data_IF_315743954227
#
_entry.id   IF_315743954227
#
_cell.length_a   1.000
_cell.length_b   1.000
_cell.length_c   1.000
_cell.angle_alpha   90.00
_cell.angle_beta   90.00
_cell.angle_gamma   90.00
#
_symmetry.space_group_name_H-M   'P 1'
#
loop_
_entity.id
_entity.type
_entity.pdbx_description
1 polymer ?
#
# COMPACT_ATOMS: atom_id res chain seq x y z
N UNK A 1 -11.83 10.27 -6.91
CA UNK A 1 -10.38 11.12 -8.10
C UNK A 1 -9.76 9.70 -8.59
N UNK A 2 -10.09 9.58 -10.07
CA UNK A 2 -9.85 8.46 -11.44
C UNK A 2 -8.17 9.22 -11.74
N UNK A 3 -7.09 8.27 -10.88
CA UNK A 3 -5.93 8.06 -11.88
C UNK A 3 -5.64 7.98 -13.39
N UNK A 4 -5.90 9.05 -14.17
CA UNK A 4 -6.48 9.55 -15.33
C UNK A 4 -4.63 8.50 -16.22
N UNK A 5 -3.82 8.65 -15.16
CA UNK A 5 -2.50 7.66 -15.57
C UNK A 5 -2.32 6.64 -14.80
N UNK A 6 -2.08 5.66 -14.63
CA UNK A 6 -1.91 4.20 -13.65
C UNK A 6 -0.62 3.68 -13.66
N UNK A 7 0.08 4.06 -15.08
CA UNK A 7 1.58 4.19 -14.78
C UNK A 7 2.44 4.39 -14.22
N UNK A 8 2.15 5.97 -13.75
CA UNK A 8 2.91 6.28 -12.97
C UNK A 8 2.68 6.47 -11.68
N UNK A 9 1.39 6.02 -11.45
CA UNK A 9 1.21 5.75 -10.24
C UNK A 9 1.84 4.03 -10.02
N UNK A 10 1.76 3.38 -10.65
CA UNK A 10 2.43 1.76 -10.80
C UNK A 10 4.00 1.95 -10.43
N UNK A 11 4.29 2.85 -11.02
CA UNK A 11 5.64 2.93 -10.97
C UNK A 11 6.73 3.58 -9.45
N UNK A 12 5.88 4.65 -9.23
CA UNK A 12 6.50 5.21 -7.67
C UNK A 12 5.94 4.18 -6.77
N UNK A 13 5.19 3.79 -6.71
CA UNK A 13 4.45 2.61 -5.64
C UNK A 13 5.59 1.23 -5.81
N UNK A 14 6.15 1.17 -6.94
CA UNK A 14 7.14 -0.12 -7.01
C UNK A 14 8.21 0.46 -6.30
N UNK A 15 8.41 1.52 -7.02
CA UNK A 15 10.06 1.81 -6.44
C UNK A 15 10.30 2.24 -4.90
N UNK A 16 8.88 2.83 -4.23
CA UNK A 16 8.64 2.62 -2.64
C UNK A 16 8.94 1.24 -1.71
N UNK A 17 8.69 0.45 -2.63
CA UNK A 17 8.19 -0.95 -1.77
C UNK A 17 9.88 -1.86 -2.42
N UNK A 18 10.11 -1.68 -3.69
CA UNK A 18 11.59 -2.04 -3.65
C UNK A 18 12.35 -1.45 -2.84
N UNK A 19 12.64 -0.26 -1.92
CA UNK A 19 13.19 0.61 -1.15
C UNK A 19 13.02 0.06 0.34
N UNK A 20 11.79 -0.78 0.48
CA UNK A 20 11.57 -0.96 1.58
C UNK A 20 12.07 -2.68 1.92
N UNK A 21 11.46 -3.36 0.76
CA UNK A 21 12.35 -4.66 0.34
C UNK A 21 13.87 -4.48 0.77
N UNK A 22 14.52 -3.82 -0.09
CA UNK A 22 16.19 -3.38 0.86
C UNK A 22 16.46 -3.31 1.71
N UNK A 23 15.87 -1.84 2.38
CA UNK A 23 16.00 -2.02 3.47
C UNK A 23 15.99 -3.11 4.42
N UNK A 24 14.77 -4.17 4.69
CA UNK A 24 14.79 -5.36 5.51
C UNK A 24 15.94 -6.31 4.88
N UNK A 25 16.09 -6.41 3.58
CA UNK A 25 17.36 -7.74 3.59
C UNK A 25 18.56 -6.91 3.83
N UNK A 26 18.49 -5.49 4.20
CA UNK A 26 20.18 -4.47 4.21
C UNK A 26 21.05 -5.31 5.39
N UNK A 27 20.27 -5.66 6.78
CA UNK A 27 20.49 -6.52 7.91
C UNK A 27 21.83 -8.10 7.38
N UNK A 28 21.05 -8.55 6.44
CA UNK A 28 21.76 -9.95 6.38
C UNK A 28 22.87 -10.00 5.60
N UNK A 29 22.99 -8.65 4.34
CA UNK A 29 23.65 -8.37 3.64
C UNK A 29 25.05 -8.18 4.37
N UNK A 30 24.65 -7.01 5.20
CA UNK A 30 25.73 -6.92 6.07
C UNK A 30 26.21 -7.80 6.62
N UNK A 31 25.53 -8.27 7.67
CA UNK A 31 26.20 -9.35 8.63
C UNK A 31 26.81 -10.57 7.75
N UNK A 32 26.04 -10.78 6.77
CA UNK A 32 26.56 -12.01 6.06
C UNK A 32 27.49 -12.32 5.07
N UNK A 33 27.65 -11.31 4.48
CA UNK A 33 28.38 -11.18 3.32
C UNK A 33 29.30 -10.11 3.44
N UNK A 34 29.59 -9.38 4.32
CA UNK A 34 29.96 -7.96 4.85
C UNK A 34 30.16 -7.24 3.32
N UNK A 35 29.19 -6.94 2.63
CA UNK A 35 28.90 -6.36 1.30
C UNK A 35 27.92 -5.54 1.18
N UNK A 36 27.47 -4.50 1.19
CA UNK A 36 26.26 -3.57 1.09
C UNK A 36 26.06 -2.86 -0.19
N UNK A 37 25.32 -3.62 -1.71
CA UNK A 37 25.08 -2.95 -3.04
C UNK A 37 24.18 -1.95 -3.27
N UNK A 38 24.54 -0.88 -2.15
CA UNK A 38 23.70 0.34 -2.44
C UNK A 38 22.87 0.77 -3.83
N UNK A 39 24.46 1.15 -4.23
CA UNK A 39 24.08 2.32 -5.87
C UNK A 39 23.66 0.70 -7.24
N UNK A 40 24.44 -0.19 -6.50
CA UNK A 40 24.03 -0.81 -7.59
C UNK A 40 22.25 -1.53 -7.56
N UNK A 41 21.80 -1.92 -6.43
CA UNK A 41 20.57 -2.29 -6.28
C UNK A 41 19.67 -1.02 -6.80
N UNK A 42 20.38 0.22 -6.57
CA UNK A 42 19.39 1.58 -6.62
C UNK A 42 18.99 1.22 -8.54
N UNK A 43 20.23 1.16 -9.22
CA UNK A 43 20.19 1.11 -10.94
C UNK A 43 19.36 0.69 -11.23
N UNK A 44 19.27 -1.08 -10.61
CA UNK A 44 18.56 -2.64 -11.19
C UNK A 44 17.41 -1.93 -10.62
N UNK A 45 16.94 -1.94 -9.57
CA UNK A 45 15.07 -1.67 -9.61
C UNK A 45 14.68 -0.24 -10.10
N UNK A 46 15.74 0.73 -10.69
CA UNK A 46 15.39 2.06 -11.54
C UNK A 46 14.95 1.29 -12.69
N UNK A 47 15.78 0.81 -13.76
CA UNK A 47 15.83 -0.32 -14.87
C UNK A 47 14.98 -1.03 -14.87
N UNK A 48 14.54 -1.44 -13.73
CA UNK A 48 13.68 -2.68 -13.65
C UNK A 48 11.85 -1.95 -13.83
N UNK A 49 11.80 -0.99 -13.05
CA UNK A 49 10.91 -0.02 -13.22
C UNK A 49 10.57 0.45 -14.39
N UNK A 50 11.73 0.84 -15.55
CA UNK A 50 11.60 1.17 -16.57
C UNK A 50 10.99 0.45 -17.42
N UNK A 51 11.42 -0.88 -17.29
CA UNK A 51 11.22 -2.10 -18.54
C UNK A 51 9.87 -2.38 -17.98
N UNK A 52 9.53 -2.73 -16.53
CA UNK A 52 7.58 -2.93 -16.22
C UNK A 52 6.77 -1.62 -16.66
N UNK A 53 7.21 -0.26 -16.48
CA UNK A 53 6.34 0.26 -17.14
C UNK A 53 6.29 0.29 -18.79
N UNK A 54 7.39 -0.13 -19.46
CA UNK A 54 7.41 -0.18 -21.18
C UNK A 54 6.48 -1.64 -20.79
N UNK A 55 6.51 -2.20 -20.52
CA UNK A 55 5.81 -3.80 -20.81
C UNK A 55 4.46 -3.54 -20.36
N UNK A 56 3.74 -2.66 -19.40
CA UNK A 56 3.03 -2.24 -19.28
C UNK A 56 2.65 -0.80 -19.94
N UNK A 57 3.13 -0.45 -20.66
CA UNK A 57 2.77 -0.17 -22.14
C UNK A 57 2.51 -0.48 -23.69
N UNK A 58 2.31 -1.85 -23.01
CA UNK A 58 2.91 -2.31 -25.07
C UNK A 58 1.56 -3.59 -24.74
N UNK A 59 1.29 -4.14 -23.15
CA UNK A 59 0.76 -5.45 -23.52
C UNK A 59 0.07 -5.58 -21.96
N UNK A 60 -1.19 -6.11 -21.97
CA UNK A 60 -2.29 -6.23 -20.64
C UNK A 60 -1.47 -7.75 -20.24
N UNK A 61 -1.16 -8.48 -21.16
CA UNK A 61 -0.68 -9.92 -20.21
C UNK A 61 -0.20 -9.86 -18.74
N UNK A 62 -0.07 -11.01 -17.83
CA UNK A 62 1.00 -10.61 -17.04
C UNK A 62 2.25 -11.73 -17.06
N UNK A 63 2.07 -12.55 -18.29
CA UNK A 63 3.11 -13.45 -18.79
C UNK A 63 4.73 -12.86 -18.52
N UNK A 64 4.59 -11.70 -19.34
CA UNK A 64 5.83 -10.52 -20.07
C UNK A 64 6.26 -10.40 -18.49
N UNK A 65 5.92 -9.97 -17.37
CA UNK A 65 6.93 -10.26 -16.55
C UNK A 65 7.09 -11.14 -15.72
N UNK A 66 6.63 -12.31 -15.82
CA UNK A 66 6.95 -13.93 -15.42
C UNK A 66 8.48 -14.24 -16.12
N UNK A 67 8.23 -13.94 -17.39
CA UNK A 67 9.47 -13.71 -18.07
C UNK A 67 10.60 -13.23 -17.94
N UNK A 68 10.19 -12.07 -17.17
CA UNK A 68 11.44 -10.86 -16.86
C UNK A 68 12.29 -11.71 -15.25
N UNK A 69 11.99 -12.41 -14.40
CA UNK A 69 12.56 -13.01 -13.45
C UNK A 69 14.08 -13.70 -13.75
N UNK A 70 13.73 -14.45 -14.62
CA UNK A 70 15.14 -15.28 -14.74
C UNK A 70 16.27 -14.42 -15.85
N UNK A 71 15.27 -12.74 -16.12
CA UNK A 71 16.51 -11.63 -16.63
C UNK A 71 16.59 -11.53 -15.40
N UNK A 72 16.08 -10.64 -14.86
CA UNK A 72 16.89 -10.28 -13.56
C UNK A 72 17.52 -11.05 -12.49
N UNK A 73 17.06 -12.19 -12.27
CA UNK A 73 18.10 -13.22 -11.70
C UNK A 73 19.21 -13.27 -12.68
N UNK A 74 19.78 -13.39 -13.80
CA UNK A 74 21.17 -12.97 -14.50
C UNK A 74 21.75 -11.21 -14.38
N UNK A 75 20.88 -10.38 -14.74
CA UNK A 75 21.38 -8.63 -13.97
C UNK A 75 21.83 -9.32 -12.58
N UNK A 76 21.21 -9.42 -11.51
CA UNK A 76 21.86 -9.72 -10.14
C UNK A 76 22.82 -10.43 -10.09
N UNK A 77 22.44 -11.77 -10.87
CA UNK A 77 24.10 -12.76 -10.27
C UNK A 77 25.31 -11.88 -11.31
N UNK A 78 25.00 -11.43 -12.35
CA UNK A 78 26.36 -10.34 -12.90
C UNK A 78 26.99 -9.66 -11.54
N UNK A 79 26.28 -8.97 -11.36
CA UNK A 79 26.60 -7.78 -9.96
C UNK A 79 27.59 -8.45 -8.94
N UNK A 80 27.89 -10.39 -9.03
CA UNK A 80 27.72 -10.17 -7.65
C UNK A 80 26.85 -10.23 -6.48
N UNK A 81 25.62 -10.53 -6.90
CA UNK A 81 24.76 -10.41 -5.79
C UNK A 81 25.14 -11.86 -5.17
N UNK A 82 24.89 -12.26 -4.01
CA UNK A 82 24.12 -13.64 -3.29
C UNK A 82 23.42 -14.69 -4.27
N UNK A 83 23.47 -15.68 -4.29
CA UNK A 83 21.94 -16.58 -4.98
C UNK A 83 20.96 -16.35 -4.26
N UNK A 84 20.85 -16.50 -2.93
CA UNK A 84 19.60 -16.25 -2.47
C UNK A 84 19.23 -15.12 -2.33
N UNK A 85 20.03 -13.97 -2.68
CA UNK A 85 19.50 -12.54 -2.97
C UNK A 85 19.30 -12.11 -4.10
N UNK A 86 19.52 -12.59 -5.36
CA UNK A 86 19.49 -12.67 -6.85
C UNK A 86 18.50 -13.85 -7.61
N UNK A 87 18.07 -14.21 -6.34
CA UNK A 87 16.59 -15.13 -6.62
C UNK A 87 15.07 -14.29 -5.96
N UNK A 88 15.93 -14.12 -4.69
CA UNK A 88 14.97 -13.14 -4.21
C UNK A 88 14.00 -11.92 -4.22
N UNK A 89 14.94 -11.17 -4.78
CA UNK A 89 14.69 -10.13 -5.10
C UNK A 89 13.87 -9.95 -6.39
N UNK A 90 14.13 -10.66 -7.68
CA UNK A 90 13.36 -10.71 -9.27
C UNK A 90 11.87 -11.56 -8.80
N UNK A 91 11.80 -12.50 -7.83
CA UNK A 91 10.63 -13.12 -7.71
C UNK A 91 9.47 -11.89 -6.55
N UNK A 92 10.22 -11.35 -5.76
CA UNK A 92 9.75 -10.04 -5.23
C UNK A 92 9.20 -9.14 -5.96
N UNK A 93 10.13 -8.47 -6.98
CA UNK A 93 9.48 -7.55 -7.66
C UNK A 93 8.53 -7.76 -8.80
N UNK A 94 8.83 -9.07 -9.47
CA UNK A 94 7.77 -9.77 -10.12
C UNK A 94 6.29 -10.01 -9.18
N UNK A 95 6.07 -10.51 -8.53
CA UNK A 95 5.44 -10.73 -7.40
C UNK A 95 4.38 -9.01 -7.39
N UNK A 96 5.32 -8.45 -6.72
CA UNK A 96 4.92 -7.25 -6.02
C UNK A 96 4.26 -6.34 -7.23
N UNK A 97 4.94 -6.00 -8.22
CA UNK A 97 4.30 -5.48 -9.91
C UNK A 97 3.36 -5.47 -10.09
N UNK A 98 2.70 -6.97 -10.13
CA UNK A 98 1.71 -7.82 -10.72
C UNK A 98 0.84 -7.37 -9.48
N UNK A 99 0.78 -7.52 -8.09
CA UNK A 99 0.06 -7.01 -7.41
C UNK A 99 -0.11 -5.57 -7.42
N UNK A 100 0.71 -4.91 -7.18
CA UNK A 100 0.00 -2.85 -7.59
C UNK A 100 -0.89 -3.15 -8.76
N UNK A 101 -0.25 -3.60 -9.68
CA UNK A 101 -1.71 -3.42 -11.09
C UNK A 101 -2.87 -3.79 -10.78
N UNK A 102 -2.93 -4.96 -10.03
CA UNK A 102 -3.97 -5.37 -9.68
C UNK A 102 -5.16 -4.73 -8.87
N UNK A 103 -4.75 -4.02 -8.12
CA UNK A 103 -5.01 -2.51 -7.34
C UNK A 103 -5.73 -1.38 -7.99
N UNK A 104 -7.58 -1.11 -7.79
CA UNK A 104 -7.89 -0.13 -8.56
C UNK A 104 -7.32 1.15 -8.01
N UNK A 105 -7.36 1.35 -6.26
CA UNK A 105 -7.26 2.26 -5.82
C UNK A 105 -6.18 1.87 -4.66
N UNK A 106 -4.83 2.86 -5.08
CA UNK A 106 -3.78 2.62 -3.90
C UNK A 106 -3.37 3.95 -3.16
N UNK A 107 -3.29 3.95 -1.96
CA UNK A 107 -3.28 5.03 -1.13
C UNK A 107 -2.72 4.73 -0.28
N UNK A 108 -1.14 4.41 -0.22
CA UNK A 108 -0.37 3.48 0.81
C UNK A 108 0.91 4.56 1.10
N UNK A 109 0.80 5.90 0.89
CA UNK A 109 2.38 7.23 0.84
C UNK A 109 2.49 6.86 2.02
N UNK A 110 1.71 7.49 2.83
CA UNK A 110 2.17 8.00 4.18
C UNK A 110 2.23 6.01 4.74
N UNK A 111 2.38 5.19 4.83
CA UNK A 111 2.60 3.81 5.04
C UNK A 111 4.05 3.97 4.91
N UNK A 112 4.43 3.87 3.73
CA UNK A 112 5.96 3.54 2.64
C UNK A 112 6.65 4.92 3.51
N UNK A 113 6.52 6.10 4.05
CA UNK A 113 7.18 7.15 4.40
C UNK A 113 7.77 6.56 5.91
N UNK A 114 6.52 6.23 6.65
CA UNK A 114 7.07 5.46 8.01
C UNK A 114 7.35 4.44 8.13
N UNK A 115 7.02 3.08 7.27
CA UNK A 115 7.97 2.23 7.58
C UNK A 115 9.19 2.46 7.12
N UNK A 116 9.53 3.33 6.01
CA UNK A 116 10.89 3.40 5.49
C UNK A 116 11.81 4.21 6.79
N UNK A 117 11.40 5.34 7.73
CA UNK A 117 11.72 5.99 8.62
C UNK A 117 12.21 4.41 9.86
N UNK A 118 11.02 4.38 10.17
CA UNK A 118 11.10 3.23 11.18
C UNK A 118 11.99 1.91 11.04
N UNK A 119 11.68 1.61 9.65
CA UNK A 119 13.10 0.52 8.76
C UNK A 119 14.71 1.00 9.03
N UNK A 120 14.73 2.52 8.35
CA UNK A 120 16.01 3.00 8.61
C UNK A 120 16.80 3.28 10.23
N UNK A 121 15.76 3.84 10.73
CA UNK A 121 16.44 3.49 12.43
C UNK A 121 16.57 2.38 13.03
N UNK A 122 16.04 1.36 12.14
CA UNK A 122 16.12 -0.08 13.13
C UNK A 122 17.44 -0.63 12.34
N UNK A 123 17.83 -0.65 11.60
CA UNK A 123 18.50 -0.81 10.78
C UNK A 123 19.96 -0.22 10.57
N UNK A 124 19.99 1.03 11.14
CA UNK A 124 21.03 1.81 11.18
C UNK A 124 21.67 1.79 12.57
N UNK A 125 21.21 1.12 13.72
CA UNK A 125 21.64 0.53 14.52
C UNK A 125 22.01 -1.32 14.34
N UNK A 126 21.75 -1.55 13.47
CA UNK A 126 22.16 -2.93 13.50
C UNK A 126 23.50 -2.84 12.65
N UNK A 127 23.63 -2.02 11.58
CA UNK A 127 24.32 -2.08 10.63
C UNK A 127 25.31 -0.81 10.73
N UNK A 128 25.20 0.33 11.36
CA UNK A 128 25.85 1.40 11.99
C UNK A 128 26.72 2.06 10.61
N UNK A 129 26.58 2.08 9.28
CA UNK A 129 26.72 2.72 8.27
C UNK A 129 25.76 3.82 7.69
N UNK A 130 26.43 5.08 7.95
CA UNK A 130 25.46 6.35 7.48
C UNK A 130 24.52 6.57 6.40
N UNK A 131 24.99 5.55 5.38
CA UNK A 131 24.42 5.81 4.30
C UNK A 131 23.49 5.31 4.17
N UNK A 132 23.11 4.67 5.08
CA UNK A 132 21.57 4.19 5.43
C UNK A 132 20.84 4.89 5.27
N UNK A 133 20.66 6.29 5.78
CA UNK A 133 20.06 7.29 5.84
C UNK A 133 19.59 8.46 4.66
N UNK A 134 20.08 7.27 3.32
CA UNK A 134 19.46 8.37 2.53
C UNK A 134 18.15 7.95 2.03
N UNK A 135 17.99 7.00 2.38
CA UNK A 135 16.84 5.84 1.77
C UNK A 135 15.60 6.63 2.11
N UNK A 136 15.39 7.24 3.42
CA UNK A 136 13.90 7.80 3.59
C UNK A 136 14.52 9.23 2.52
N UNK A 137 15.16 9.79 2.47
CA UNK A 137 15.06 10.98 1.75
C UNK A 137 14.42 10.62 0.07
N UNK A 138 15.18 9.51 -0.16
CA UNK A 138 14.90 9.40 -1.51
C UNK A 138 13.52 8.33 -1.35
N UNK A 139 13.09 7.75 -0.66
CA UNK A 139 11.83 7.74 -0.35
C UNK A 139 10.87 9.09 -0.95
N UNK A 140 10.83 9.80 0.37
CA UNK A 140 9.91 11.11 0.42
C UNK A 140 10.17 11.89 -1.31
N UNK A 141 11.47 11.76 -1.77
CA UNK A 141 11.48 12.14 -3.27
C UNK A 141 10.89 11.19 -4.18
N UNK A 142 10.83 10.21 -4.39
CA UNK A 142 10.15 9.39 -5.02
C UNK A 142 8.61 9.46 -4.81
N UNK A 143 7.69 9.63 -3.64
CA UNK A 143 6.70 10.07 -3.70
C UNK A 143 6.08 10.73 -3.81
N UNK A 144 6.60 11.94 -3.17
CA UNK A 144 6.31 13.49 -3.80
C UNK A 144 6.42 13.53 -5.47
N UNK A 145 7.96 13.59 -6.07
CA UNK A 145 7.56 13.56 -7.66
C UNK A 145 6.89 12.57 -8.36
N UNK A 146 6.50 11.35 -7.61
CA UNK A 146 5.25 10.41 -8.31
C UNK A 146 4.15 10.93 -8.01
N UNK A 147 3.52 11.11 -6.83
CA UNK A 147 2.31 11.85 -6.31
C UNK A 147 2.08 13.09 -7.77
N UNK A 148 2.90 13.99 -7.70
CA UNK A 148 2.62 15.09 -8.61
C UNK A 148 2.79 15.10 -9.51
N UNK A 149 3.94 13.76 -10.54
CA UNK A 149 3.45 13.63 -11.59
C UNK A 149 2.50 12.83 -12.41
N UNK A 150 1.94 12.11 -11.28
CA UNK A 150 0.57 11.26 -12.01
C UNK A 150 -0.76 12.44 -11.82
N UNK A 151 -0.55 12.70 -10.79
CA UNK A 151 -1.54 14.23 -10.53
C UNK A 151 -1.53 15.33 -12.12
N UNK A 152 -0.05 15.53 -12.67
CA UNK A 152 0.28 16.59 -13.46
C UNK A 152 -0.37 15.98 -14.51
N UNK A 153 -0.37 14.38 -15.10
CA UNK A 153 -0.26 13.73 -16.12
C UNK A 153 -1.64 14.04 -16.46
N UNK A 154 -2.50 14.17 -15.36
CA UNK A 154 -4.17 13.90 -15.72
C UNK A 154 -5.01 15.53 -16.16
N UNK A 155 -3.73 16.53 -15.42
CA UNK A 155 -4.61 18.13 -15.81
C UNK A 155 -4.16 18.08 -17.57
N UNK A 156 -5.28 19.45 -17.73
CA UNK A 156 -4.90 19.67 -19.31
C UNK A 156 -3.64 20.69 -19.57
N UNK A 157 -3.56 21.05 -20.95
CA UNK A 157 -2.20 21.58 -21.18
C UNK A 157 -2.05 22.85 -20.87
N UNK A 158 -3.02 23.17 -20.77
CA UNK A 158 -3.04 24.58 -20.48
C UNK A 158 -2.75 25.16 -18.58
N UNK A 159 -3.45 24.34 -17.81
CA UNK A 159 -3.19 24.34 -16.45
C UNK A 159 -1.92 23.97 -16.03
N UNK A 160 -1.06 23.06 -17.02
CA UNK A 160 0.14 22.18 -16.82
C UNK A 160 1.42 23.36 -17.00
N UNK A 161 1.36 24.62 -17.23
CA UNK A 161 2.32 24.99 -17.35
C UNK A 161 2.88 26.15 -16.36
N UNK A 162 1.96 26.57 -15.77
CA UNK A 162 1.90 27.66 -14.65
C UNK A 162 2.48 26.89 -13.45
N UNK A 163 1.60 25.54 -13.44
CA UNK A 163 2.30 24.76 -11.91
C UNK A 163 3.34 24.52 -12.26
N UNK A 164 3.91 24.17 -13.88
CA UNK A 164 5.18 23.34 -13.44
C UNK A 164 6.78 24.31 -12.90
N UNK A 165 6.45 25.53 -13.34
CA UNK A 165 8.25 26.36 -12.59
C UNK A 165 8.19 26.82 -11.07
N UNK A 166 6.82 27.05 -10.66
CA UNK A 166 6.79 27.34 -9.39
C UNK A 166 6.89 26.04 -8.28
N UNK A 167 5.86 25.23 -8.40
CA UNK A 167 6.67 24.10 -7.47
C UNK A 167 7.81 23.02 -7.70
N UNK A 168 8.58 23.29 -9.04
CA UNK A 168 9.68 22.84 -9.39
C UNK A 168 10.64 23.66 -8.39
N UNK A 169 10.70 24.79 -8.22
CA UNK A 169 11.12 25.79 -7.02
C UNK A 169 10.97 25.20 -5.66
N UNK A 170 9.58 25.31 -5.39
CA UNK A 170 9.35 24.98 -4.00
C UNK A 170 10.28 23.95 -4.06
N UNK A 171 9.92 23.07 -4.17
CA UNK A 171 9.94 21.30 -4.33
C UNK A 171 11.65 21.15 -4.10
N UNK A 172 12.41 21.70 -4.71
CA UNK A 172 14.30 21.88 -5.01
C UNK A 172 14.45 22.61 -3.52
N UNK A 173 13.65 23.89 -3.16
CA UNK A 173 13.86 24.61 -2.04
C UNK A 173 13.94 24.02 -0.68
N UNK A 174 12.51 23.11 -0.65
CA UNK A 174 12.46 22.27 0.02
C UNK A 174 13.16 20.82 0.67
N UNK A 175 13.55 20.16 -0.63
CA UNK A 175 14.50 18.98 -0.32
C UNK A 175 15.76 19.91 -0.09
N UNK A 176 16.27 21.21 -0.24
CA UNK A 176 17.53 21.67 -0.16
C UNK A 176 17.62 21.88 1.55
N UNK A 177 16.63 22.57 2.04
CA UNK A 177 16.04 22.74 3.25
C UNK A 177 16.11 21.46 4.05
N UNK A 178 15.18 20.57 4.01
CA UNK A 178 15.15 19.55 4.41
C UNK A 178 16.57 18.78 4.65
N UNK A 179 17.49 18.85 3.71
CA UNK A 179 18.96 17.95 3.81
C UNK A 179 19.42 19.14 4.57
N UNK A 180 19.61 20.71 4.94
CA UNK A 180 20.46 21.07 5.25
C UNK A 180 19.92 20.52 7.57
N UNK A 181 18.85 20.93 7.54
CA UNK A 181 18.13 20.44 8.44
C UNK A 181 18.57 19.24 9.14
N UNK A 182 18.77 18.25 8.44
CA UNK A 182 18.51 16.62 9.09
C UNK A 182 20.06 16.79 8.89
N UNK A 183 20.91 17.22 8.11
CA UNK A 183 22.61 17.33 8.27
C UNK A 183 22.68 17.50 9.97
N UNK A 184 22.26 18.63 9.85
CA UNK A 184 22.26 19.99 11.33
C UNK A 184 21.94 18.89 12.67
N UNK A 185 20.83 18.37 12.19
CA UNK A 185 20.48 17.41 13.31
C UNK A 185 20.54 16.16 13.74
N UNK A 186 21.14 15.28 12.68
CA UNK A 186 21.53 13.91 12.54
C UNK A 186 21.99 13.41 13.46
N UNK A 187 23.32 14.08 13.98
CA UNK A 187 24.35 13.56 15.10
C UNK A 187 23.28 14.10 16.50
N UNK A 188 22.37 15.14 16.80
CA UNK A 188 21.94 15.13 17.62
C UNK A 188 20.82 14.20 18.33
N UNK A 189 20.31 13.61 16.84
CA UNK A 189 19.04 12.22 16.86
C UNK A 189 19.78 10.84 17.11
N UNK A 190 20.99 11.03 16.79
CA UNK A 190 21.72 9.65 16.85
C UNK A 190 22.21 9.40 18.25
N UNK A 191 22.82 10.80 18.71
CA UNK A 191 23.44 10.79 20.03
C UNK A 191 22.13 10.33 21.25
N UNK A 192 20.83 10.70 20.60
CA UNK A 192 19.35 10.28 21.70
C UNK A 192 19.29 9.31 21.43
N UNK A 193 19.18 8.61 20.56
CA UNK A 193 18.69 7.19 19.75
C UNK A 193 20.22 6.47 20.72
N UNK A 194 21.27 6.46 20.67
CA UNK A 194 22.24 5.90 21.34
C UNK A 194 21.83 5.97 22.94
N UNK A 195 21.83 7.44 23.37
CA UNK A 195 21.03 7.10 24.69
C UNK A 195 20.51 6.26 25.20
N UNK A 196 19.02 6.61 25.00
CA UNK A 196 17.74 5.74 24.84
C UNK A 196 18.18 4.66 24.82
N UNK A 197 19.38 3.73 24.29
CA UNK A 197 19.33 2.37 23.91
C UNK A 197 20.09 1.89 25.10
N UNK A 198 21.29 3.04 25.22
CA UNK A 198 21.80 2.27 26.51
C UNK A 198 21.12 2.43 27.66
N UNK A 199 20.37 3.36 27.90
CA UNK A 199 19.48 3.72 28.86
C UNK A 199 18.21 2.45 28.79
N UNK A 200 18.11 1.47 27.85
CA UNK A 200 17.17 0.55 27.99
C UNK A 200 18.35 -1.22 28.12
N UNK A 201 19.22 -0.80 27.55
CA UNK A 201 20.21 -1.59 28.09
C UNK A 201 20.41 -1.95 29.70
N UNK A 202 21.14 -0.54 30.27
CA UNK A 202 20.85 -0.66 31.47
C UNK A 202 20.11 -0.84 32.07
N UNK A 203 18.78 -0.47 32.17
CA UNK A 203 17.53 -1.32 32.81
C UNK A 203 17.34 -2.72 32.80
N UNK A 204 17.83 -3.23 31.58
CA UNK A 204 18.21 -4.53 30.86
C UNK A 204 19.34 -5.42 32.25
N UNK A 205 19.97 -4.86 31.97
CA UNK A 205 21.54 -5.32 32.79
C UNK A 205 20.88 -4.96 34.26
N UNK A 206 19.84 -4.36 35.03
CA UNK A 206 19.77 -4.03 36.33
C UNK A 206 18.39 -5.23 36.19
N UNK A 207 17.77 -5.27 35.21
CA UNK A 207 16.83 -6.85 36.04
C UNK A 207 17.73 -7.97 35.48
N UNK A 208 18.66 -7.90 34.80
CA UNK A 208 19.32 -9.65 34.70
C UNK A 208 20.27 -9.58 35.90
N UNK A 209 20.49 -8.67 36.30
CA UNK A 209 21.75 -9.02 37.78
C UNK A 209 20.83 -8.84 39.08
N UNK A 210 19.62 -8.57 38.98
CA UNK A 210 18.58 -8.88 39.48
C UNK A 210 17.72 -10.02 39.85
N UNK A 211 17.93 -11.38 38.34
CA UNK A 211 17.63 -12.46 38.44
C UNK A 211 18.89 -13.06 38.74
N UNK A 212 20.32 -13.01 38.47
CA UNK A 212 21.50 -12.96 38.79
C UNK A 212 21.66 -13.29 40.68
N UNK A 213 21.38 -12.73 41.18
CA UNK A 213 21.37 -12.12 42.51
C UNK A 213 20.59 -13.39 43.28
N UNK A 214 19.41 -13.26 42.64
CA UNK A 214 18.26 -14.05 43.39
C UNK A 214 18.72 -15.63 43.03
N UNK A 215 19.04 -15.96 42.12
CA UNK A 215 19.89 -17.09 41.35
C UNK A 215 20.93 -17.45 42.11
N UNK A 216 21.84 -16.51 42.54
CA UNK A 216 22.84 -16.95 43.88
C UNK A 216 22.60 -17.74 44.89
N UNK A 217 21.37 -16.80 45.33
CA UNK A 217 20.52 -17.56 46.60
C UNK A 217 20.39 -18.83 46.60
N UNK A 218 20.29 -19.44 45.16
CA UNK A 218 19.85 -20.96 45.06
C UNK A 218 21.34 -21.35 44.56
N UNK A 219 22.25 -21.66 45.64
CA UNK A 219 23.63 -21.84 45.82
C UNK A 219 23.53 -23.60 44.88
N UNK A 220 23.82 -23.49 43.52
CA UNK A 220 24.72 -24.71 43.12
C UNK A 220 25.98 -25.03 43.66
N UNK A 221 26.18 -25.88 44.65
CA UNK A 221 27.34 -26.03 44.73
C UNK A 221 28.47 -26.08 43.74
N UNK A 222 29.71 -24.90 43.27
CA UNK A 222 30.25 -25.15 42.11
C UNK A 222 31.00 -26.68 42.18
N UNK A 223 30.94 -26.86 41.01
CA UNK A 223 31.70 -27.70 41.24
C UNK A 223 33.28 -27.54 40.51
N UNK A 224 33.88 -27.67 42.04
CA UNK A 224 34.90 -27.44 41.41
C UNK A 224 35.96 -28.44 40.74
N UNK A 225 36.50 -27.84 39.17
CA UNK A 225 37.11 -28.35 38.24
C UNK A 225 38.07 -28.34 38.43
N UNK A 226 39.08 -29.26 39.65
CA UNK A 226 40.34 -29.62 39.79
C UNK A 226 41.23 -28.89 39.09
N UNK A 227 41.96 -27.63 39.17
CA UNK A 227 42.98 -27.15 38.24
C UNK A 227 44.23 -28.14 38.73
N UNK A 228 44.73 -28.94 37.51
CA UNK A 228 45.55 -29.92 37.62
C UNK A 228 46.55 -29.04 37.63
N UNK A 229 47.71 -28.54 38.98
CA UNK A 229 48.74 -28.34 38.80
C UNK A 229 49.51 -28.74 38.11
N UNK A 230 50.21 -27.73 36.85
CA UNK A 230 51.23 -28.04 36.14
C UNK A 230 52.63 -27.59 36.60
N UNK A 231 53.29 -28.17 37.43
CA UNK A 231 54.39 -28.30 37.83
C UNK A 231 55.06 -29.08 37.01
N UNK A 232 56.19 -28.84 36.18
CA UNK A 232 56.89 -29.36 35.21
C UNK A 232 57.31 -28.19 34.14
N UNK A 233 58.36 -27.86 34.84
CA UNK A 233 59.42 -26.96 34.11
C UNK A 233 59.95 -27.18 32.56
N UNK A 234 59.88 -26.19 31.72
CA UNK A 234 60.87 -26.46 30.36
C UNK A 234 60.68 -24.72 30.05
N UNK A 235 61.72 -24.25 29.83
CA UNK A 235 61.90 -22.79 29.13
C UNK A 235 61.78 -22.55 27.71
N UNK A 236 60.69 -22.04 27.36
CA UNK A 236 60.25 -21.69 26.23
C UNK A 236 59.35 -20.60 25.81
N UNK A 237 59.99 -19.79 25.74
CA UNK A 237 58.75 -18.21 25.51
C UNK A 237 58.59 -18.42 24.41
N UNK A 238 57.14 -18.70 24.58
CA UNK A 238 55.78 -18.75 23.82
C UNK A 238 54.86 -17.54 24.04
N UNK A 239 54.85 -16.85 22.84
CA UNK A 239 53.80 -15.66 23.50
C UNK A 239 52.28 -16.21 24.18
N UNK A 240 52.14 -15.84 25.38
CA UNK A 240 50.77 -15.40 25.68
C UNK A 240 50.00 -14.88 24.53
N UNK A 241 49.84 -14.96 23.83
CA UNK A 241 48.27 -14.60 23.48
C UNK A 241 47.53 -14.63 24.71
N UNK A 242 46.88 -13.12 24.93
CA UNK A 242 45.80 -13.03 25.84
C UNK A 242 44.51 -13.89 25.11
N UNK A 243 43.94 -15.00 25.75
CA UNK A 243 42.20 -15.41 25.20
C UNK A 243 42.18 -14.24 24.75
N UNK A 244 42.01 -13.89 23.71
CA UNK A 244 40.96 -13.07 22.84
C UNK A 244 39.85 -13.26 23.46
N UNK A 245 39.34 -12.36 24.88
CA UNK A 245 38.07 -12.84 25.11
C UNK A 245 36.95 -12.81 23.81
N UNK A 246 36.80 -13.84 23.39
CA UNK A 246 35.46 -14.06 22.47
C UNK A 246 34.75 -13.10 23.20
N UNK A 247 34.34 -12.31 22.26
CA UNK A 247 33.51 -11.14 22.72
C UNK A 247 32.10 -11.60 22.69
N UNK A 248 31.33 -11.93 24.21
CA UNK A 248 30.01 -12.87 23.67
C UNK A 248 29.21 -11.74 23.35
N UNK A 249 30.14 -10.51 22.99
CA UNK A 249 28.99 -9.41 22.17
C UNK A 249 29.18 -9.93 20.70
N UNK A 250 30.02 -10.32 20.37
CA UNK A 250 30.15 -10.29 18.61
C UNK A 250 29.21 -11.75 18.21
N UNK A 251 29.39 -12.63 19.09
CA UNK A 251 28.63 -13.62 19.30
C UNK A 251 27.14 -13.84 19.41
N UNK A 252 26.59 -12.57 20.49
CA UNK A 252 25.22 -12.11 20.62
C UNK A 252 24.86 -11.38 19.54
N UNK A 253 25.12 -10.19 18.56
CA UNK A 253 25.15 -9.78 17.43
C UNK A 253 24.46 -10.60 16.30
N UNK A 254 24.60 -11.72 16.50
CA UNK A 254 24.29 -12.86 15.46
C UNK A 254 23.22 -13.31 15.80
N UNK A 255 22.83 -13.63 17.28
CA UNK A 255 21.76 -14.73 17.93
C UNK A 255 20.27 -12.97 17.96
N UNK A 256 21.34 -11.85 18.16
CA UNK A 256 19.95 -10.94 17.91
C UNK A 256 19.90 -10.20 16.74
N UNK A 257 20.27 -10.62 15.65
CA UNK A 257 20.15 -10.69 14.15
C UNK A 257 19.15 -11.33 13.71
N UNK A 258 19.34 -12.67 14.05
CA UNK A 258 18.71 -14.27 13.88
C UNK A 258 17.30 -13.59 14.55
N UNK A 259 17.19 -13.40 15.58
CA UNK A 259 15.79 -13.07 16.32
C UNK A 259 15.15 -11.67 15.55
N UNK A 260 15.88 -10.53 15.08
CA UNK A 260 15.35 -9.67 14.24
C UNK A 260 14.60 -10.45 13.13
N UNK A 261 15.25 -10.95 12.15
CA UNK A 261 15.02 -11.31 11.15
C UNK A 261 13.60 -12.36 11.32
N UNK A 262 13.87 -13.07 12.14
CA UNK A 262 12.13 -13.93 12.12
C UNK A 262 11.22 -13.01 13.04
N UNK A 263 11.64 -12.10 14.02
CA UNK A 263 10.59 -10.67 14.17
C UNK A 263 9.72 -9.91 12.86
N UNK A 264 11.16 -9.60 11.57
CA UNK A 264 10.63 -9.06 10.64
C UNK A 264 9.60 -10.07 9.70
N UNK A 265 10.44 -11.49 9.53
CA UNK A 265 9.38 -12.14 9.33
C UNK A 265 8.00 -12.60 9.74
N UNK A 266 8.05 -12.17 11.20
CA UNK A 266 6.43 -12.72 11.97
C UNK A 266 5.71 -11.44 11.49
N UNK A 267 6.50 -10.15 10.93
CA UNK A 267 5.50 -9.13 10.91
C UNK A 267 5.04 -8.86 9.30
N UNK A 268 5.99 -9.60 8.36
CA UNK A 268 5.97 -9.46 7.23
C UNK A 268 4.64 -10.89 6.89
N UNK A 269 4.79 -11.86 7.63
CA UNK A 269 3.81 -12.70 7.53
C UNK A 269 2.58 -12.16 8.22
N UNK A 270 2.27 -11.21 9.21
CA UNK A 270 1.29 -10.90 9.51
C UNK A 270 0.72 -9.57 8.96
N UNK A 271 1.60 -9.16 8.31
CA UNK A 271 1.02 -8.09 7.08
C UNK A 271 0.01 -8.74 5.96
N UNK A 272 1.07 -10.52 5.70
CA UNK A 272 0.65 -11.01 4.65
C UNK A 272 -0.84 -12.03 4.61
N UNK A 273 -0.39 -12.33 5.92
CA UNK A 273 -2.16 -12.71 6.57
C UNK A 273 -3.40 -11.99 6.20
N UNK A 274 -2.76 -10.50 7.27
CA UNK A 274 -4.10 -9.53 7.43
C UNK A 274 -4.79 -9.33 5.89
N UNK A 275 -3.59 -9.08 5.10
CA UNK A 275 -4.28 -8.74 3.46
C UNK A 275 -4.85 -9.95 2.82
N UNK A 276 -4.86 -11.01 3.06
CA UNK A 276 -5.30 -12.38 2.85
C UNK A 276 -6.58 -12.36 3.24
N UNK A 277 -6.88 -12.18 4.52
CA UNK A 277 -7.97 -12.04 5.08
C UNK A 277 -9.05 -10.46 4.38
N UNK A 278 -8.24 -10.01 4.36
CA UNK A 278 -9.42 -8.92 3.96
C UNK A 278 -9.77 -8.91 2.17
N UNK A 279 -9.17 -9.43 1.52
CA UNK A 279 -9.45 -9.86 0.56
C UNK A 279 -10.80 -10.66 0.03
N UNK A 280 -10.86 -11.46 0.80
CA UNK A 280 -12.32 -12.28 1.37
C UNK A 280 -13.62 -11.79 1.65
N UNK A 281 -13.36 -10.51 2.59
CA UNK A 281 -14.58 -10.37 2.98
C UNK A 281 -15.19 -9.06 2.02
N UNK A 282 -14.43 -8.55 0.87
CA UNK A 282 -14.69 -7.29 -0.04
C UNK A 282 -15.38 -7.76 -1.01
N UNK A 283 -15.63 -9.18 -1.50
CA UNK A 283 -16.32 -9.51 -2.87
C UNK A 283 -17.45 -9.76 -2.75
N UNK A 284 -18.55 -9.23 -1.83
CA UNK A 284 -20.06 -9.45 -1.30
C UNK A 284 -20.46 -8.20 -0.91
N UNK A 285 -19.65 -6.90 -1.68
CA UNK A 285 -20.44 -5.70 -1.14
C UNK A 285 -19.67 -4.54 -2.00
N UNK A 286 -19.22 -4.66 -3.59
CA UNK A 286 -19.52 -4.18 -4.24
C UNK A 286 -20.59 -4.17 -5.40
N UNK A 287 -21.89 -3.76 -4.52
CA UNK A 287 -23.08 -3.81 -5.31
C UNK A 287 -22.71 -2.22 -6.34
N UNK A 288 -22.56 -1.90 -7.42
CA UNK A 288 -22.50 -0.57 -8.65
C UNK A 288 -23.49 0.68 -7.51
N UNK A 289 -22.69 1.34 -7.08
CA UNK A 289 -23.70 2.28 -6.36
C UNK A 289 -23.19 3.48 -7.49
N UNK A 290 -23.22 3.68 -8.79
CA UNK A 290 -22.96 4.64 -9.63
C UNK A 290 -23.33 6.13 -8.78
N UNK A 291 -22.81 6.43 -8.60
CA UNK A 291 -22.56 8.04 -8.14
C UNK A 291 -23.00 9.08 -9.47
N UNK A 292 -23.77 8.86 -10.05
CA UNK A 292 -23.78 10.08 -10.80
C UNK A 292 -23.14 11.36 -10.61
N UNK A 293 -22.27 12.36 -10.71
CA UNK A 293 -21.66 13.03 -10.19
C UNK A 293 -22.87 14.61 -10.07
N UNK A 294 -23.77 15.08 -9.82
CA UNK A 294 -23.96 16.10 -9.95
C UNK A 294 -22.96 17.22 -10.05
N UNK A 295 -23.42 17.54 -11.83
CA UNK A 295 -22.38 18.62 -12.39
C UNK A 295 -23.25 19.90 -11.13
N UNK A 296 -22.30 21.05 -10.65
CA UNK A 296 -23.18 21.91 -9.99
C UNK A 296 -23.14 23.06 -11.60
N UNK A 297 -24.79 23.26 -12.15
CA UNK A 297 -25.18 23.82 -13.10
C UNK A 297 -24.49 25.39 -12.90
N UNK A 298 -23.78 26.18 -13.89
CA UNK A 298 -24.14 26.85 -14.09
C UNK A 298 -23.80 27.59 -15.79
N UNK A 299 -24.34 27.84 -16.69
CA UNK A 299 -23.84 28.37 -18.34
C UNK A 299 -24.07 27.72 -19.31
N UNK A 300 -25.02 27.49 -20.28
CA UNK A 300 -24.67 27.11 -21.48
C UNK A 300 -26.28 26.33 -21.81
N UNK A 301 -26.66 26.63 -22.93
CA UNK A 301 -27.79 25.64 -23.91
C UNK A 301 -26.73 25.18 -24.91
N UNK A 302 -27.14 23.88 -24.59
CA UNK A 302 -27.53 23.02 -25.87
C UNK A 302 -27.06 21.46 -24.84
N UNK A 303 -28.31 20.89 -24.59
CA UNK A 303 -28.12 19.46 -24.68
C UNK A 303 -28.57 19.30 -26.16
N UNK A 304 -27.59 17.91 -26.63
CA UNK A 304 -27.77 17.39 -27.72
C UNK A 304 -29.12 16.10 -27.57
N UNK A 305 -30.11 16.50 -28.39
CA UNK A 305 -31.01 15.45 -28.86
C UNK A 305 -30.91 14.26 -28.84
N UNK A 306 -29.49 13.60 -28.91
CA UNK A 306 -28.77 12.21 -28.86
C UNK A 306 -28.78 11.65 -27.36
N UNK A 307 -28.62 12.09 -26.38
CA UNK A 307 -28.12 12.31 -25.20
C UNK A 307 -29.35 11.66 -24.36
N UNK A 308 -30.86 12.28 -25.23
CA UNK A 308 -31.64 11.91 -24.15
C UNK A 308 -32.13 11.05 -24.75
N UNK A 309 -32.02 10.45 -26.23
CA UNK A 309 -32.36 9.15 -27.03
C UNK A 309 -31.55 8.24 -26.47
N UNK A 310 -30.24 8.15 -25.99
CA UNK A 310 -29.41 7.38 -25.90
C UNK A 310 -29.77 6.73 -24.22
N UNK A 311 -30.10 7.41 -23.16
CA UNK A 311 -30.72 7.61 -21.80
C UNK A 311 -32.08 6.47 -21.92
N UNK A 312 -32.92 6.87 -22.64
CA UNK A 312 -34.20 6.39 -23.01
C UNK A 312 -34.24 4.45 -23.46
N UNK A 313 -32.72 4.32 -23.85
CA UNK A 313 -32.97 3.11 -24.49
C UNK A 313 -32.29 1.70 -23.39
N UNK A 314 -32.04 2.46 -22.18
CA UNK A 314 -31.62 1.66 -20.81
C UNK A 314 -32.38 0.75 -20.11
N UNK A 315 -33.07 -0.41 -21.22
CA UNK A 315 -34.02 -1.28 -20.57
C UNK A 315 -33.47 -1.87 -19.12
N UNK A 316 -34.57 -1.38 -18.31
CA UNK A 316 -34.16 -2.31 -17.24
C UNK A 316 -34.34 -3.67 -16.50
N UNK A 317 -33.34 -4.38 -16.14
CA UNK A 317 -33.42 -5.53 -16.26
C UNK A 317 -34.57 -6.38 -15.47
N UNK A 318 -34.60 -5.70 -14.50
CA UNK A 318 -36.23 -6.40 -13.69
C UNK A 318 -37.58 -6.07 -14.28
N UNK A 319 -38.68 -7.01 -14.38
CA UNK A 319 -40.05 -6.32 -14.32
C UNK A 319 -40.81 -5.49 -13.89
N UNK A 320 -40.35 -5.64 -12.40
CA UNK A 320 -40.96 -4.58 -11.90
C UNK A 320 -40.63 -2.90 -12.16
N UNK A 321 -39.61 -2.80 -11.94
CA UNK A 321 -38.68 -1.70 -13.16
C UNK A 321 -39.36 -1.26 -13.92
N UNK A 322 -39.62 -2.62 -14.90
CA UNK A 322 -39.95 -2.10 -16.44
C UNK A 322 -41.18 -1.97 -16.25
N UNK A 323 -41.98 -2.19 -15.53
CA UNK A 323 -43.91 -1.41 -15.16
C UNK A 323 -44.04 -0.32 -14.58
N UNK A 324 -43.25 0.18 -14.16
CA UNK A 324 -43.06 1.34 -13.41
C UNK A 324 -42.30 2.30 -14.77
N UNK A 325 -41.48 2.15 -15.19
CA UNK A 325 -40.91 2.80 -16.05
C UNK A 325 -41.81 3.12 -17.58
N UNK A 326 -42.60 2.43 -17.61
CA UNK A 326 -44.29 2.39 -18.66
C UNK A 326 -45.04 3.28 -17.91
N UNK A 327 -45.61 3.46 -16.71
CA UNK A 327 -46.15 4.32 -16.10
C UNK A 327 -45.66 5.84 -16.52
N UNK A 328 -44.27 5.28 -15.91
CA UNK A 328 -43.67 7.32 -15.66
C UNK A 328 -43.75 7.81 -17.57
N UNK A 329 -43.38 6.96 -18.45
CA UNK A 329 -43.73 7.22 -19.65
C UNK A 329 -44.93 7.50 -20.08
N UNK A 330 -45.99 7.12 -19.46
CA UNK A 330 -47.61 7.55 -19.84
C UNK A 330 -47.83 8.51 -19.12
N UNK A 331 -47.75 9.06 -17.66
CA UNK A 331 -47.62 10.01 -17.31
C UNK A 331 -47.13 11.37 -17.79
N UNK A 332 -45.77 11.36 -18.36
CA UNK A 332 -45.11 11.98 -19.35
C UNK A 332 -46.03 12.73 -20.21
N UNK A 333 -46.72 11.57 -20.82
CA UNK A 333 -47.67 12.01 -22.15
C UNK A 333 -48.65 13.08 -21.76
N UNK A 334 -49.18 12.86 -20.28
CA UNK A 334 -50.41 13.40 -20.25
C UNK A 334 -49.69 14.68 -19.09
N UNK A 335 -48.32 15.21 -19.53
CA UNK A 335 -47.90 16.43 -18.38
C UNK A 335 -47.57 15.89 -16.86
N UNK A 336 -48.04 15.05 -16.83
CA UNK A 336 -47.65 14.67 -15.44
C UNK A 336 -46.12 13.82 -15.20
N UNK A 337 -45.41 13.72 -15.89
CA UNK A 337 -44.08 13.06 -15.53
C UNK A 337 -43.02 13.28 -14.70
N UNK A 338 -42.18 12.31 -14.01
CA UNK A 338 -41.23 12.91 -12.92
C UNK A 338 -40.38 13.50 -13.45
N UNK A 339 -39.87 14.83 -12.27
CA UNK A 339 -38.86 15.61 -12.79
C UNK A 339 -37.50 14.79 -12.07
N UNK A 340 -36.42 15.09 -12.93
CA UNK A 340 -35.00 14.36 -12.52
C UNK A 340 -34.88 14.48 -10.93
N UNK A 341 -34.84 15.67 -10.25
CA UNK A 341 -34.63 16.03 -8.79
C UNK A 341 -35.60 15.16 -7.78
N UNK A 342 -37.06 14.39 -8.61
CA UNK A 342 -38.06 13.92 -7.65
C UNK A 342 -37.51 12.97 -7.15
N UNK A 343 -37.92 12.08 -6.44
CA UNK A 343 -38.19 10.52 -5.80
C UNK A 343 -39.44 9.84 -6.50
N UNK A 344 -39.46 8.80 -6.24
CA UNK A 344 -41.04 8.11 -7.15
C UNK A 344 -41.93 8.59 -5.85
N UNK A 345 -41.67 8.80 -4.42
CA UNK A 345 -42.88 9.11 -3.45
C UNK A 345 -42.91 10.53 -3.60
N UNK A 346 -42.01 11.53 -4.37
CA UNK A 346 -42.38 12.81 -4.42
C UNK A 346 -43.26 12.94 -5.96
N UNK A 347 -43.00 11.89 -6.33
CA UNK A 347 -43.77 12.24 -7.68
C UNK A 347 -45.36 11.50 -7.56
N UNK A 348 -45.01 10.84 -6.81
CA UNK A 348 -46.41 10.46 -6.69
C UNK A 348 -47.62 11.12 -5.54
N UNK A 349 -46.85 12.21 -5.16
CA UNK A 349 -47.79 12.82 -3.90
C UNK A 349 -47.83 14.13 -4.79
N UNK A 350 -47.04 14.24 -5.39
CA UNK A 350 -47.25 15.59 -6.53
C UNK A 350 -48.56 15.28 -7.79
N UNK A 351 -48.48 14.42 -8.08
CA UNK A 351 -49.66 13.75 -9.27
C UNK A 351 -50.72 13.35 -7.96
N UNK A 352 -51.06 13.35 -6.69
CA UNK A 352 -52.20 13.15 -6.20
C UNK A 352 -52.26 11.92 -6.00
N UNK A 353 -51.51 10.53 -6.24
CA UNK A 353 -51.62 9.53 -6.21
C UNK A 353 -51.12 8.64 -4.63
N UNK A 354 -51.69 8.43 -4.09
CA UNK A 354 -51.68 7.36 -2.39
C UNK A 354 -51.25 6.07 -3.37
N UNK A 355 -50.05 5.32 -3.39
CA UNK A 355 -49.65 3.97 -3.52
C UNK A 355 -48.69 3.29 -2.59
N UNK A 356 -48.95 1.94 -2.71
CA UNK A 356 -47.53 1.63 -1.73
C UNK A 356 -46.55 0.82 -2.58
N UNK A 357 -45.47 1.86 -2.60
CA UNK A 357 -44.45 1.31 -3.64
C UNK A 357 -43.27 0.44 -2.99
N UNK A 358 -43.66 0.20 -1.61
CA UNK A 358 -42.89 -0.56 -1.22
C UNK A 358 -42.36 -1.57 -2.20
N UNK A 359 -43.00 -2.22 -2.85
CA UNK A 359 -42.71 -3.78 -3.67
C UNK A 359 -41.55 -2.86 -5.12
N UNK A 360 -41.72 -1.97 -5.41
CA UNK A 360 -40.42 -1.10 -6.26
C UNK A 360 -39.17 -0.45 -5.59
N UNK A 361 -39.95 -0.02 -4.32
CA UNK A 361 -38.10 0.05 -3.40
C UNK A 361 -37.71 -1.11 -3.15
N UNK A 362 -37.78 -2.54 -2.96
CA UNK A 362 -37.53 -3.48 -2.81
C UNK A 362 -36.82 -4.14 -3.54
N UNK A 363 -36.98 -3.82 -4.73
CA UNK A 363 -36.27 -4.06 -6.15
C UNK A 363 -35.26 -3.02 -6.57
N UNK A 364 -35.66 -1.90 -6.11
CA UNK A 364 -34.70 -1.10 -6.50
C UNK A 364 -33.20 -1.27 -5.63
N UNK A 365 -33.33 -0.98 -3.99
CA UNK A 365 -32.65 -1.32 -3.08
C UNK A 365 -32.02 -2.12 -3.08
N UNK A 366 -32.10 -3.70 -3.52
CA UNK A 366 -31.52 -4.77 -3.90
C UNK A 366 -32.17 -6.02 -3.21
N UNK A 367 -33.20 -6.23 -2.90
CA UNK A 367 -34.07 -7.00 -2.94
C UNK A 367 -34.79 -7.81 -3.60
N UNK A 368 -34.06 -9.15 -4.24
CA UNK A 368 -34.65 -9.75 -5.60
C UNK A 368 -35.66 -10.42 -5.49
N UNK A 369 -36.08 -11.14 -4.04
CA UNK A 369 -37.05 -12.00 -4.10
C UNK A 369 -38.48 -11.17 -4.54
N UNK A 370 -39.23 -11.22 -5.23
CA UNK A 370 -40.37 -10.68 -5.60
C UNK A 370 -41.50 -11.34 -5.79
N UNK A 371 -42.41 -11.84 -5.21
CA UNK A 371 -43.41 -12.92 -5.16
C UNK A 371 -44.12 -12.80 -6.79
N UNK A 372 -44.78 -13.85 -7.43
CA UNK A 372 -45.76 -12.89 -8.67
C UNK A 372 -46.83 -12.42 -8.11
N UNK A 373 -47.65 -12.51 -6.80
CA UNK A 373 -48.78 -12.10 -6.47
C UNK A 373 -48.61 -10.61 -6.16
N UNK A 374 -47.23 -10.25 -5.86
CA UNK A 374 -46.54 -8.42 -5.46
C UNK A 374 -46.37 -7.60 -6.66
N UNK A 375 -46.31 -8.80 -8.01
CA UNK A 375 -46.13 -7.99 -9.42
C UNK A 375 -47.39 -7.57 -9.46
N UNK A 376 -48.39 -8.66 -9.70
CA UNK A 376 -49.48 -8.14 -9.87
C UNK A 376 -50.51 -7.22 -9.22
N UNK A 377 -50.33 -7.22 -8.01
CA UNK A 377 -50.62 -6.25 -7.13
C UNK A 377 -50.18 -4.86 -7.45
N UNK A 378 -49.32 -5.03 -8.11
CA UNK A 378 -48.26 -3.71 -8.20
C UNK A 378 -48.98 -3.54 -10.21
N UNK A 379 -49.13 -3.95 -10.85
CA UNK A 379 -49.66 -3.59 -12.20
C UNK A 379 -51.07 -3.33 -11.92
N UNK A 380 -51.78 -3.46 -11.02
CA UNK A 380 -53.00 -3.60 -11.02
C UNK A 380 -53.16 -1.84 -10.60
N UNK A 381 -52.25 -1.71 -9.31
CA UNK A 381 -51.84 -0.40 -8.88
C UNK A 381 -51.81 0.85 -9.87
N UNK A 382 -50.76 0.28 -10.68
CA UNK A 382 -50.35 1.50 -11.83
C UNK A 382 -51.34 1.23 -12.94
N UNK A 383 -52.27 0.40 -13.37
CA UNK A 383 -53.43 0.31 -14.12
C UNK A 383 -54.93 1.27 -13.40
N UNK A 384 -54.96 1.67 -11.97
CA UNK A 384 -55.74 2.05 -11.48
C UNK A 384 -55.39 3.63 -11.52
N UNK A 385 -54.29 4.08 -11.71
CA UNK A 385 -53.29 5.43 -11.72
C UNK A 385 -53.93 5.58 -13.50
N UNK A 386 -53.33 4.58 -13.68
CA UNK A 386 -53.65 5.54 -15.47
C UNK A 386 -54.72 5.96 -15.62
N UNK A 387 -55.78 5.24 -15.32
CA UNK A 387 -57.45 5.24 -15.55
C UNK A 387 -57.25 7.13 -14.78
N UNK A 388 -57.14 7.07 -13.39
CA UNK A 388 -57.27 8.52 -12.50
C UNK A 388 -56.62 9.77 -13.81
N UNK A 389 -55.97 9.39 -14.36
CA UNK A 389 -54.95 10.42 -14.95
C UNK A 389 -55.34 10.87 -16.02
N UNK A 390 -56.49 9.22 -16.94
CA UNK A 390 -56.97 9.96 -18.00
C UNK A 390 -58.62 10.34 -17.61
N UNK A 391 -59.11 10.39 -16.60
CA UNK A 391 -60.14 10.93 -16.35
C UNK A 391 -60.11 12.74 -15.82
N UNK A 392 -59.32 13.46 -15.84
CA UNK A 392 -59.22 14.67 -15.46
C UNK A 392 -58.49 14.97 -16.21
#
# INVERSE_FOLDING_TARGET
MQNNHPMLTFAYHFLSEAIIMFLIMLPIMYHRFLWVPYWSYLIIILLTCILFSIITARTVSYFWYIIMAPVLFGVFYLWDYPIAAAVLFPVLFVWRYISIRREEIISRENQYIIITIVLTALVSLLVRDSRIMIFPFLQIIILITGYISSHLAALKKQERREFDRMLAVYFIGFLGIGALLFFAISDGIRNSVLGIWNGLLHLLGLSLGGISNILSLIEVNEREWTSQNSDGGGEGGEYWNEPQGVSLLEESTLFVAIGFVVLLLIIALFYLKRRFRSSTKQETQNAKISYSELDPQEGGNSYSIATRIKNMFKRPEHPVRRMVLQFEKFAEKNQKGRMSFETIEDWFERIGMESDIVVYQKVRYGESDVSTQEQEALKLQLKKMEKQLTDH
#
